data_IF_707997970695
#
_entry.id   IF_707997970695
#
_cell.length_a   1.000
_cell.length_b   1.000
_cell.length_c   1.000
_cell.angle_alpha   90.00
_cell.angle_beta   90.00
_cell.angle_gamma   90.00
#
_symmetry.space_group_name_H-M   'P 1'
#
loop_
_entity.id
_entity.type
_entity.pdbx_description
1 polymer ?
#
# COMPACT_ATOMS: atom_id res chain seq x y z
N UNK A 1 -2.62 0.15 -21.87
CA UNK A 1 -1.91 -0.97 -21.22
C UNK A 1 -1.47 -1.82 -21.53
N UNK A 2 0.04 -1.95 -20.32
CA UNK A 2 1.54 -2.31 -20.71
C UNK A 2 1.92 -3.91 -21.06
N UNK A 3 1.78 -4.47 -21.81
CA UNK A 3 2.23 -6.45 -21.48
C UNK A 3 3.52 -6.54 -21.23
N UNK A 4 3.04 -7.38 -19.30
CA UNK A 4 4.33 -7.15 -18.13
C UNK A 4 4.02 -8.70 -18.22
N UNK A 5 5.93 -9.08 -18.05
CA UNK A 5 6.08 -10.52 -17.49
C UNK A 5 6.49 -10.47 -15.63
N UNK A 6 5.93 -11.24 -15.16
CA UNK A 6 6.14 -11.05 -13.38
C UNK A 6 6.67 -11.77 -13.31
N UNK A 7 7.69 -11.64 -12.38
CA UNK A 7 8.54 -12.74 -11.05
C UNK A 7 7.79 -12.77 -10.02
N UNK A 8 6.92 -13.79 -9.41
CA UNK A 8 6.90 -13.91 -7.77
C UNK A 8 7.07 -15.19 -7.23
N UNK A 9 6.68 -14.98 -6.31
CA UNK A 9 6.77 -16.09 -5.20
C UNK A 9 5.44 -16.31 -5.35
N UNK A 10 4.83 -17.59 -4.92
CA UNK A 10 3.98 -18.11 -4.44
C UNK A 10 2.92 -17.40 -3.36
N UNK A 11 3.68 -17.30 -2.29
CA UNK A 11 3.13 -16.63 -0.96
C UNK A 11 2.17 -14.58 -1.54
N UNK A 12 3.16 -14.59 -2.35
CA UNK A 12 2.37 -13.19 -2.83
C UNK A 12 2.42 -12.73 -4.25
N UNK A 13 1.84 -14.35 -4.84
CA UNK A 13 1.22 -13.92 -6.44
C UNK A 13 -0.44 -13.11 -6.32
N UNK A 14 -1.14 -13.45 -5.87
CA UNK A 14 -2.39 -13.44 -6.02
C UNK A 14 -2.59 -11.57 -5.76
N UNK A 15 -1.65 -11.19 -4.94
CA UNK A 15 -1.65 -10.12 -4.20
C UNK A 15 -0.84 -8.91 -5.28
N UNK A 16 0.25 -9.55 -6.17
CA UNK A 16 1.44 -9.24 -6.88
C UNK A 16 0.74 -9.22 -8.40
N UNK A 17 -0.23 -9.77 -8.67
CA UNK A 17 -1.15 -9.54 -9.59
C UNK A 17 -2.39 -8.88 -9.64
N UNK A 18 -2.55 -8.52 -8.82
CA UNK A 18 -4.06 -7.43 -8.15
C UNK A 18 -2.97 -6.16 -8.12
N UNK A 19 -1.88 -6.09 -7.87
CA UNK A 19 -1.65 -4.78 -8.06
C UNK A 19 -1.06 -4.49 -9.40
N UNK A 20 -0.72 -5.28 -9.79
CA UNK A 20 0.20 -5.28 -11.75
C UNK A 20 -0.84 -4.49 -12.36
N UNK A 21 -2.60 -5.33 -12.01
CA UNK A 21 -3.60 -5.06 -12.95
C UNK A 21 -4.27 -3.67 -12.58
N UNK A 22 -3.90 -3.34 -11.04
CA UNK A 22 -4.15 -2.36 -10.61
C UNK A 22 -3.47 -0.65 -11.39
N UNK A 23 -2.17 -1.16 -11.72
CA UNK A 23 -1.36 -0.17 -12.17
C UNK A 23 -1.28 -0.35 -13.59
N UNK A 24 -2.46 -0.65 -14.18
CA UNK A 24 -2.76 -1.12 -16.04
C UNK A 24 -1.78 -1.83 -16.53
N UNK A 25 -1.22 -2.81 -15.90
CA UNK A 25 -0.20 -3.47 -16.77
C UNK A 25 -0.94 -5.31 -16.69
N UNK A 26 -0.83 -5.20 -17.91
CA UNK A 26 -1.79 -7.15 -18.23
C UNK A 26 -0.82 -7.79 -18.21
N UNK A 27 -0.84 -8.84 -17.42
CA UNK A 27 0.44 -9.70 -17.11
C UNK A 27 0.32 -10.95 -18.43
N UNK A 28 0.80 -11.23 -19.02
CA UNK A 28 0.85 -12.04 -19.83
C UNK A 28 1.76 -13.85 -19.76
N UNK A 29 2.92 -13.21 -18.89
CA UNK A 29 3.20 -15.09 -18.59
C UNK A 29 3.78 -14.17 -17.04
N UNK A 30 3.78 -15.45 -16.14
CA UNK A 30 4.31 -15.62 -14.17
C UNK A 30 4.99 -16.34 -14.27
N UNK A 31 6.16 -16.47 -13.47
CA UNK A 31 7.47 -17.24 -13.21
C UNK A 31 7.43 -17.00 -11.98
N UNK A 32 8.10 -17.84 -11.33
CA UNK A 32 8.13 -18.14 -10.28
C UNK A 32 9.80 -17.28 -9.28
N UNK A 33 10.06 -17.03 -8.71
CA UNK A 33 11.44 -16.31 -8.51
C UNK A 33 12.42 -16.98 -8.51
N UNK A 34 13.67 -17.12 -8.36
CA UNK A 34 14.62 -18.28 -8.66
C UNK A 34 14.96 -18.63 -7.26
N UNK A 35 15.35 -19.76 -6.86
CA UNK A 35 15.59 -19.96 -5.57
C UNK A 35 16.99 -19.46 -5.44
N UNK A 36 17.66 -18.99 -6.28
CA UNK A 36 19.52 -18.80 -6.32
C UNK A 36 19.38 -17.91 -7.45
N UNK A 37 19.53 -16.33 -6.93
CA UNK A 37 19.06 -15.26 -8.09
C UNK A 37 20.60 -15.57 -8.49
N UNK A 38 20.46 -14.95 -9.90
CA UNK A 38 21.34 -14.92 -10.74
C UNK A 38 22.18 -13.72 -10.41
N UNK A 39 23.59 -13.43 -10.03
CA UNK A 39 24.05 -12.61 -9.71
C UNK A 39 23.71 -11.46 -10.27
N UNK A 40 24.18 -11.76 -12.08
CA UNK A 40 23.78 -10.43 -12.81
C UNK A 40 22.50 -10.01 -12.49
N UNK A 41 21.87 -10.68 -13.14
CA UNK A 41 20.26 -10.26 -13.95
C UNK A 41 18.73 -10.66 -12.89
N UNK A 42 19.80 -11.29 -11.30
CA UNK A 42 18.21 -11.70 -10.71
C UNK A 42 17.57 -12.79 -11.06
N UNK A 43 16.66 -12.98 -12.55
CA UNK A 43 16.04 -13.74 -12.76
C UNK A 43 17.10 -14.96 -13.82
N UNK A 44 16.58 -15.92 -14.17
CA UNK A 44 17.19 -16.98 -14.60
C UNK A 44 17.16 -16.29 -16.41
N UNK A 45 18.07 -16.83 -17.07
CA UNK A 45 19.17 -16.46 -18.02
C UNK A 45 18.11 -17.03 -19.86
N UNK A 46 17.76 -18.29 -18.96
CA UNK A 46 17.19 -18.32 -20.61
C UNK A 46 15.42 -17.68 -20.36
N UNK A 47 15.09 -17.72 -19.05
CA UNK A 47 14.01 -16.60 -19.47
C UNK A 47 14.21 -15.04 -19.56
N UNK A 48 15.27 -14.62 -19.36
CA UNK A 48 15.78 -13.17 -19.48
C UNK A 48 15.65 -13.31 -21.25
N UNK A 49 16.28 -14.22 -21.71
CA UNK A 49 16.68 -14.37 -23.01
C UNK A 49 14.91 -14.14 -24.03
N UNK A 50 14.29 -15.27 -23.07
CA UNK A 50 12.74 -15.33 -23.70
C UNK A 50 12.27 -13.94 -23.56
N UNK A 51 12.11 -13.25 -23.10
CA UNK A 51 11.92 -12.15 -22.64
C UNK A 51 12.01 -10.93 -23.54
N UNK A 52 13.73 -10.85 -23.94
CA UNK A 52 14.39 -10.03 -24.51
C UNK A 52 14.19 -10.01 -26.22
N UNK A 53 13.87 -11.34 -26.71
CA UNK A 53 12.81 -11.63 -27.44
C UNK A 53 11.77 -11.51 -28.14
N UNK A 54 10.76 -11.45 -27.27
CA UNK A 54 9.45 -11.17 -27.39
C UNK A 54 9.32 -9.61 -27.69
N UNK A 55 8.84 -9.10 -28.64
CA UNK A 55 8.45 -7.74 -28.82
C UNK A 55 7.21 -7.41 -28.01
N UNK A 56 6.04 -8.43 -28.01
CA UNK A 56 5.06 -7.89 -27.02
C UNK A 56 4.98 -7.36 -25.71
N UNK A 57 6.25 -8.31 -25.47
CA UNK A 57 6.42 -7.92 -23.79
C UNK A 57 7.16 -6.28 -23.75
N UNK A 58 6.31 -5.12 -22.78
CA UNK A 58 7.20 -4.02 -22.46
C UNK A 58 7.88 -3.80 -21.52
N UNK A 59 7.23 -4.86 -20.80
CA UNK A 59 7.87 -4.80 -18.98
C UNK A 59 7.93 -5.69 -18.05
N UNK A 60 9.17 -5.61 -17.70
CA UNK A 60 9.11 -6.85 -16.36
C UNK A 60 9.11 -6.40 -14.82
N UNK A 61 8.73 -7.09 -14.20
CA UNK A 61 8.25 -6.65 -13.25
C UNK A 61 8.52 -8.15 -12.06
N UNK A 62 9.43 -7.52 -11.33
CA UNK A 62 10.05 -8.56 -10.49
C UNK A 62 9.72 -8.33 -8.86
N UNK A 63 8.94 -9.73 -8.22
CA UNK A 63 8.30 -8.77 -7.43
C UNK A 63 9.17 -8.96 -6.30
N UNK A 64 9.94 -8.76 -5.91
CA UNK A 64 11.11 -8.45 -4.95
C UNK A 64 11.65 -7.29 -5.27
N UNK A 65 12.83 -6.86 -4.02
CA UNK A 65 13.92 -5.93 -4.10
C UNK A 65 14.70 -6.37 -4.87
N UNK A 66 15.10 -5.54 -6.04
CA UNK A 66 16.15 -5.65 -6.57
C UNK A 66 17.54 -4.73 -6.26
N UNK A 67 18.75 -5.26 -6.37
CA UNK A 67 19.50 -4.43 -6.34
C UNK A 67 20.45 -3.89 -7.67
N UNK A 68 21.28 -2.49 -7.40
CA UNK A 68 21.24 -1.65 -8.32
C UNK A 68 22.18 -2.37 -9.54
N UNK A 69 22.81 -2.89 -9.57
CA UNK A 69 23.45 -4.08 -10.64
C UNK A 69 22.53 -4.71 -11.30
N UNK A 70 21.23 -5.40 -10.47
CA UNK A 70 20.35 -5.75 -11.31
C UNK A 70 20.10 -4.92 -12.20
N UNK A 71 19.27 -3.67 -11.67
CA UNK A 71 18.28 -2.82 -12.36
C UNK A 71 19.67 -2.42 -13.95
N UNK A 72 20.99 -2.33 -13.95
CA UNK A 72 21.60 -1.58 -14.61
C UNK A 72 21.63 -2.76 -15.76
N UNK A 73 21.96 -3.92 -15.43
CA UNK A 73 22.35 -5.33 -16.18
C UNK A 73 20.92 -5.59 -17.00
N UNK A 74 19.61 -5.65 -16.82
CA UNK A 74 18.54 -6.01 -17.02
C UNK A 74 18.23 -4.95 -17.90
N UNK A 75 18.36 -3.31 -17.41
CA UNK A 75 18.00 -2.35 -18.66
C UNK A 75 18.72 -2.17 -19.60
N UNK A 76 20.05 -2.83 -19.40
CA UNK A 76 20.94 -3.04 -20.68
C UNK A 76 20.69 -4.52 -21.40
N UNK A 77 20.60 -5.60 -21.15
CA UNK A 77 19.78 -6.32 -21.86
C UNK A 77 18.76 -6.76 -22.20
N UNK A 78 17.38 -6.10 -21.90
CA UNK A 78 16.30 -6.03 -21.83
C UNK A 78 15.57 -4.21 -22.72
N UNK A 79 17.13 -3.72 -23.72
CA UNK A 79 16.82 -2.22 -23.81
C UNK A 79 15.08 -2.17 -24.78
N UNK A 80 14.94 -1.23 -24.41
CA UNK A 80 13.52 -0.54 -24.72
C UNK A 80 12.65 -1.45 -24.05
N UNK A 81 12.75 -2.34 -22.55
CA UNK A 81 11.41 -2.50 -21.97
C UNK A 81 11.93 -1.72 -20.45
N UNK A 82 10.81 -1.42 -19.82
CA UNK A 82 10.32 -1.07 -18.58
C UNK A 82 10.59 -2.35 -17.34
N UNK A 83 12.25 -1.65 -16.33
CA UNK A 83 12.20 -2.73 -15.41
C UNK A 83 12.12 -2.14 -14.25
N UNK A 84 10.88 -2.86 -13.51
CA UNK A 84 9.98 -2.60 -12.44
C UNK A 84 10.40 -4.07 -11.42
N UNK A 85 11.25 -3.46 -9.92
CA UNK A 85 11.42 -4.01 -8.62
C UNK A 85 9.70 -4.02 -7.84
N UNK A 86 9.65 -4.75 -6.82
CA UNK A 86 8.80 -4.32 -5.84
C UNK A 86 8.13 -2.69 -5.31
N UNK A 87 9.54 -2.57 -5.28
CA UNK A 87 9.36 -1.20 -4.56
C UNK A 87 9.54 0.03 -5.84
N UNK A 88 9.70 -0.10 -7.08
CA UNK A 88 9.45 0.90 -7.71
C UNK A 88 7.59 0.78 -8.48
N UNK A 89 7.32 -0.42 -8.72
CA UNK A 89 6.11 -0.90 -8.68
C UNK A 89 4.88 -0.54 -7.84
N UNK A 90 5.27 -0.34 -6.48
CA UNK A 90 4.71 0.27 -5.83
C UNK A 90 4.51 1.52 -5.53
N UNK A 91 5.83 2.37 -5.84
CA UNK A 91 5.59 3.61 -5.73
C UNK A 91 4.96 4.17 -7.22
N UNK A 92 5.15 3.47 -8.14
CA UNK A 92 4.52 3.79 -9.02
C UNK A 92 2.76 3.71 -8.75
N UNK A 93 2.50 3.07 -8.33
CA UNK A 93 0.52 2.57 -7.66
C UNK A 93 0.34 3.91 -7.07
N UNK A 94 1.21 4.08 -5.98
CA UNK A 94 0.94 5.19 -5.31
C UNK A 94 0.78 6.29 -5.90
N UNK A 95 1.65 6.50 -6.49
CA UNK A 95 1.34 7.87 -7.58
C UNK A 95 0.53 8.14 -8.74
N UNK A 96 -0.39 6.91 -8.78
CA UNK A 96 -1.07 6.72 -9.64
C UNK A 96 -2.75 7.30 -9.19
N UNK A 97 -2.69 7.26 -7.71
CA UNK A 97 -3.83 7.09 -6.91
C UNK A 97 -3.43 8.42 -5.71
N UNK A 98 -2.24 9.11 -5.76
CA UNK A 98 -2.23 10.43 -4.75
C UNK A 98 -3.11 11.47 -4.95
N UNK A 99 -3.57 11.57 -4.01
CA UNK A 99 -4.69 12.68 -4.27
C UNK A 99 -4.13 14.44 -3.67
N UNK A 100 -2.97 14.03 -2.52
CA UNK A 100 -3.05 15.18 -1.98
C UNK A 100 -1.13 15.75 -2.41
N UNK A 101 -1.06 16.88 -2.24
CA UNK A 101 0.23 17.42 -2.69
C UNK A 101 1.04 16.83 -1.75
N UNK A 102 0.81 16.22 -0.38
CA UNK A 102 1.56 15.83 0.65
C UNK A 102 2.06 14.74 0.03
N UNK A 103 0.90 13.61 -0.72
CA UNK A 103 1.43 12.18 -0.68
C UNK A 103 1.88 12.55 -1.87
N UNK A 104 1.94 13.04 -2.90
CA UNK A 104 2.63 12.94 -4.19
C UNK A 104 4.05 13.37 -3.89
N UNK A 105 4.32 14.30 -2.90
CA UNK A 105 5.39 14.76 -2.67
C UNK A 105 6.83 13.67 -2.29
N UNK A 106 5.81 13.22 -1.31
CA UNK A 106 6.16 11.98 -0.25
C UNK A 106 6.81 10.90 -1.31
N UNK A 107 6.03 10.68 -2.20
CA UNK A 107 6.28 9.11 -3.05
C UNK A 107 7.04 10.09 -4.28
N UNK A 108 7.20 10.97 -4.34
CA UNK A 108 8.09 11.42 -5.39
C UNK A 108 9.93 11.18 -4.49
N UNK A 109 9.13 12.01 -3.47
CA UNK A 109 11.24 11.88 -2.39
C UNK A 109 11.67 10.31 -2.16
N UNK A 110 10.65 9.40 -1.97
CA UNK A 110 10.87 8.42 -1.75
C UNK A 110 11.51 7.62 -2.96
N UNK A 111 11.00 7.88 -4.21
CA UNK A 111 11.45 7.35 -5.68
C UNK A 111 13.11 8.00 -5.84
N UNK A 112 12.89 9.21 -5.28
CA UNK A 112 14.40 9.17 -6.23
C UNK A 112 15.18 9.01 -4.91
N UNK A 113 14.93 9.23 -3.98
CA UNK A 113 15.74 8.25 -2.59
C UNK A 113 16.43 6.85 -3.58
N UNK A 114 15.59 5.94 -3.79
CA UNK A 114 15.46 4.78 -3.83
C UNK A 114 16.41 4.35 -5.58
N UNK A 115 15.96 5.43 -6.38
CA UNK A 115 16.57 6.01 -7.79
C UNK A 115 18.51 6.31 -7.41
N UNK A 116 18.36 7.09 -6.23
CA UNK A 116 19.99 7.26 -6.42
C UNK A 116 20.84 6.48 -6.30
N UNK A 117 20.61 5.16 -5.57
CA UNK A 117 21.92 4.50 -5.47
C UNK A 117 22.37 3.68 -6.90
N UNK A 118 21.16 3.46 -8.02
CA UNK A 118 20.99 2.93 -9.34
C UNK A 118 21.73 3.80 -10.21
N UNK A 119 21.83 5.17 -10.34
CA UNK A 119 22.35 6.21 -11.19
C UNK A 119 23.75 6.37 -10.36
N UNK A 120 24.03 6.12 -9.05
CA UNK A 120 25.63 5.99 -8.88
C UNK A 120 26.01 5.08 -9.45
N UNK A 121 25.45 3.59 -8.93
CA UNK A 121 26.04 2.59 -10.04
C UNK A 121 26.71 3.37 -11.36
N UNK A 122 25.26 3.35 -12.03
CA UNK A 122 25.58 3.86 -13.12
C UNK A 122 26.30 4.54 -13.76
N UNK A 123 27.36 5.68 -13.10
CA UNK A 123 27.96 6.48 -12.73
C UNK A 123 29.26 5.78 -12.76
N UNK A 124 29.88 4.52 -11.68
CA UNK A 124 30.77 4.14 -11.77
C UNK A 124 30.82 3.04 -12.56
N UNK A 125 29.96 2.80 -13.63
CA UNK A 125 30.27 1.82 -14.20
C UNK A 125 30.89 2.67 -15.49
N UNK A 126 30.40 3.59 -15.95
CA UNK A 126 30.23 4.30 -17.12
C UNK A 126 31.83 4.95 -17.14
N UNK A 127 32.09 5.36 -15.62
CA UNK A 127 33.36 5.81 -15.22
C UNK A 127 34.67 4.51 -16.13
N UNK A 128 34.53 3.41 -15.75
CA UNK A 128 34.93 2.16 -15.75
C UNK A 128 34.98 2.04 -17.91
N UNK A 129 34.69 2.03 -17.65
CA UNK A 129 34.01 1.70 -19.42
C UNK A 129 34.31 3.03 -20.19
N UNK A 130 34.43 4.15 -19.49
CA UNK A 130 35.43 5.60 -19.86
C UNK A 130 36.52 5.55 -20.52
N UNK A 131 37.55 4.72 -19.39
CA UNK A 131 38.81 4.56 -19.68
C UNK A 131 39.03 3.56 -21.02
N UNK A 132 37.78 3.31 -22.16
CA UNK A 132 37.94 2.38 -23.08
C UNK A 132 37.80 3.56 -24.21
N UNK A 133 37.07 4.42 -24.15
CA UNK A 133 36.53 5.84 -24.92
C UNK A 133 36.54 6.96 -25.01
N UNK A 134 36.95 7.87 -25.89
CA UNK A 134 37.62 8.97 -26.13
C UNK A 134 36.83 10.17 -25.78
N UNK A 135 35.74 10.40 -25.34
CA UNK A 135 34.54 11.44 -25.11
C UNK A 135 34.29 11.59 -23.57
N UNK A 136 33.77 10.77 -22.69
CA UNK A 136 33.36 10.46 -21.29
C UNK A 136 31.84 11.09 -21.45
N UNK A 137 30.75 11.54 -22.29
CA UNK A 137 29.70 12.31 -22.34
C UNK A 137 28.84 11.26 -21.60
N UNK A 138 29.20 10.22 -21.55
CA UNK A 138 27.64 9.36 -20.38
C UNK A 138 28.08 10.15 -19.15
N UNK A 139 29.52 9.96 -18.53
CA UNK A 139 29.72 10.26 -17.05
C UNK A 139 29.18 11.92 -17.18
N UNK A 140 29.74 12.48 -17.98
CA UNK A 140 28.97 14.06 -17.34
C UNK A 140 27.48 13.77 -17.70
N UNK A 141 26.92 13.63 -17.80
CA UNK A 141 24.89 13.24 -18.26
C UNK A 141 24.77 12.57 -16.57
N UNK A 142 25.26 11.71 -16.58
CA UNK A 142 24.90 11.10 -15.37
C UNK A 142 25.36 11.43 -14.04
N UNK A 143 26.52 12.21 -13.59
CA UNK A 143 26.81 13.39 -12.85
C UNK A 143 26.12 14.50 -12.47
N UNK A 144 25.83 14.60 -13.76
CA UNK A 144 24.51 15.92 -13.56
C UNK A 144 23.20 15.73 -12.89
N UNK A 145 22.95 14.70 -13.15
CA UNK A 145 21.70 13.54 -12.68
C UNK A 145 21.78 12.87 -11.23
N UNK A 146 23.07 12.75 -10.65
CA UNK A 146 23.39 13.18 -9.69
C UNK A 146 23.00 14.07 -8.87
N UNK A 147 23.52 15.19 -8.84
CA UNK A 147 23.25 16.29 -8.67
C UNK A 147 21.74 17.35 -8.82
N UNK A 148 21.18 16.84 -9.67
CA UNK A 148 19.88 17.27 -9.72
C UNK A 148 19.08 16.57 -8.51
N UNK A 149 19.28 14.78 -8.55
CA UNK A 149 18.47 14.29 -7.40
C UNK A 149 18.74 14.82 -6.23
N UNK A 150 20.34 14.76 -5.60
CA UNK A 150 20.62 15.26 -4.51
C UNK A 150 19.76 16.87 -4.32
N UNK A 151 19.23 17.85 -5.05
CA UNK A 151 19.54 18.99 -4.89
C UNK A 151 17.19 18.81 -4.91
N UNK A 152 16.78 17.79 -5.63
CA UNK A 152 15.64 17.78 -5.70
C UNK A 152 14.98 17.25 -4.11
N UNK A 153 15.95 16.08 -3.44
CA UNK A 153 15.73 15.59 -2.72
C UNK A 153 15.57 16.47 -1.33
N UNK A 154 16.86 17.34 -1.36
CA UNK A 154 17.04 18.62 -0.12
C UNK A 154 15.90 19.59 -0.27
N UNK A 155 15.14 19.73 -1.43
CA UNK A 155 13.71 20.47 -1.48
C UNK A 155 12.66 19.74 -1.22
N UNK A 156 12.36 18.57 -1.52
CA UNK A 156 11.20 17.92 -1.24
C UNK A 156 11.38 17.77 0.30
N UNK A 157 12.08 17.53 1.15
CA UNK A 157 12.67 17.18 2.71
C UNK A 157 12.31 18.24 3.28
N UNK A 158 12.82 19.56 2.57
CA UNK A 158 11.90 20.85 3.33
C UNK A 158 10.82 21.12 3.18
N UNK A 159 10.49 21.17 2.08
CA UNK A 159 9.01 21.51 1.57
C UNK A 159 7.85 20.31 2.63
N UNK A 160 8.03 19.17 2.60
CA UNK A 160 7.36 18.76 3.71
C UNK A 160 7.39 19.04 5.07
N UNK A 161 8.57 19.15 5.62
CA UNK A 161 8.60 19.48 7.14
C UNK A 161 7.47 20.83 7.03
N UNK A 162 7.91 22.01 5.96
CA UNK A 162 6.56 23.13 6.14
C UNK A 162 5.15 22.37 6.56
N UNK A 163 4.74 21.28 5.06
CA UNK A 163 3.23 21.06 5.12
C UNK A 163 3.22 20.10 6.14
N UNK A 164 4.05 19.88 6.92
CA UNK A 164 3.52 18.84 8.38
C UNK A 164 3.27 20.37 9.96
N UNK A 165 4.14 21.01 9.69
CA UNK A 165 3.65 22.06 10.49
C UNK A 165 2.26 22.20 10.36
N UNK A 166 2.33 22.63 9.27
CA UNK A 166 0.84 23.55 8.78
C UNK A 166 -0.35 22.52 8.58
N UNK A 167 -0.19 21.22 9.09
CA UNK A 167 -0.92 19.80 8.91
C UNK A 167 -1.37 20.42 10.60
N UNK A 168 -0.75 20.07 10.93
CA UNK A 168 -0.57 19.69 12.68
C UNK A 168 -1.66 21.33 13.11
N UNK A 169 -1.39 22.56 12.81
CA UNK A 169 -2.17 23.10 13.31
C UNK A 169 -3.62 23.46 12.38
N UNK A 170 -4.08 23.23 11.12
CA UNK A 170 -4.95 22.72 10.75
C UNK A 170 -5.94 21.62 11.54
N UNK A 171 -5.68 20.54 11.76
CA UNK A 171 -6.17 19.37 12.20
C UNK A 171 -6.31 19.97 13.84
N UNK A 172 -5.89 21.20 14.31
CA UNK A 172 -6.20 21.16 15.92
C UNK A 172 -6.84 21.99 15.51
N UNK A 173 -7.15 23.32 14.79
CA UNK A 173 -8.47 24.19 14.27
C UNK A 173 -10.23 22.90 14.32
N UNK A 174 -9.66 22.23 13.31
CA UNK A 174 -10.81 21.24 13.03
C UNK A 174 -11.30 20.29 13.70
N UNK A 175 -10.94 20.26 14.92
CA UNK A 175 -11.16 19.09 15.96
C UNK A 175 -12.20 20.02 16.67
N UNK A 176 -12.36 21.00 16.64
CA UNK A 176 -13.75 22.14 17.22
C UNK A 176 -15.21 22.05 16.10
N UNK A 177 -15.11 21.15 14.82
CA UNK A 177 -15.98 20.71 14.38
C UNK A 177 -16.74 19.74 14.88
N UNK A 178 -17.76 19.63 15.71
CA UNK A 178 -18.11 18.20 16.02
C UNK A 178 -18.76 17.44 15.83
N UNK A 179 -18.09 17.21 14.25
CA UNK A 179 -18.85 15.53 13.58
C UNK A 179 -17.57 14.39 14.13
N UNK A 180 -17.87 13.60 14.67
CA UNK A 180 -16.93 12.30 14.68
C UNK A 180 -16.56 11.76 13.37
N UNK A 181 -15.53 11.74 13.77
CA UNK A 181 -14.84 10.86 12.49
C UNK A 181 -14.37 9.25 12.34
N UNK A 182 -15.06 8.43 11.67
CA UNK A 182 -14.54 7.03 11.93
C UNK A 182 -13.83 6.14 10.41
N UNK A 183 -12.45 6.22 11.10
CA UNK A 183 -11.71 5.15 9.44
C UNK A 183 -11.70 4.13 9.80
N UNK A 184 -11.73 3.96 8.04
CA UNK A 184 -11.99 2.13 8.07
C UNK A 184 -10.40 1.94 7.63
N UNK A 185 -9.77 1.32 8.24
CA UNK A 185 -8.90 0.43 8.13
C UNK A 185 -8.37 -1.14 7.80
N UNK A 186 -7.67 -1.95 7.21
CA UNK A 186 -7.54 -3.28 7.04
C UNK A 186 -6.30 -3.52 6.00
N UNK A 187 -6.05 -4.57 5.98
CA UNK A 187 -5.26 -4.81 4.31
C UNK A 187 -6.31 -4.98 3.38
N UNK A 188 -5.41 -4.73 2.31
CA UNK A 188 -6.07 -5.08 1.10
C UNK A 188 -6.93 -6.01 0.73
N UNK A 189 -7.71 -6.29 0.48
CA UNK A 189 -8.56 -7.32 -0.19
C UNK A 189 -9.44 -7.75 0.98
N UNK A 190 -9.69 -7.11 2.03
CA UNK A 190 -9.79 -7.64 3.36
C UNK A 190 -11.37 -7.10 2.99
N UNK A 191 -11.78 -6.67 2.26
CA UNK A 191 -13.38 -6.17 2.17
C UNK A 191 -13.29 -4.49 2.58
N UNK A 192 -12.62 -3.83 2.81
CA UNK A 192 -12.44 -2.35 3.11
C UNK A 192 -13.43 -1.14 2.30
N UNK A 193 -13.43 -1.53 0.71
CA UNK A 193 -14.40 -1.14 -0.20
C UNK A 193 -15.64 -1.26 0.09
N UNK A 194 -15.42 -2.70 -0.23
CA UNK A 194 -17.32 -3.18 -0.33
C UNK A 194 -17.95 -2.71 1.00
N UNK A 195 -17.54 -2.83 2.36
CA UNK A 195 -17.58 -2.00 3.61
C UNK A 195 -18.07 -0.59 3.44
N UNK A 196 -17.03 0.13 2.92
CA UNK A 196 -17.60 1.54 2.82
C UNK A 196 -18.71 2.02 2.01
N UNK A 197 -18.57 0.86 0.90
CA UNK A 197 -19.86 1.07 -0.23
C UNK A 197 -21.04 0.87 0.67
N UNK A 198 -21.10 -0.21 0.77
CA UNK A 198 -22.26 -1.15 1.77
C UNK A 198 -22.96 0.13 2.69
N UNK A 199 -22.43 0.66 3.42
CA UNK A 199 -22.45 1.52 4.48
C UNK A 199 -23.07 2.67 3.97
N UNK A 200 -22.46 3.50 2.62
CA UNK A 200 -22.91 4.86 2.49
C UNK A 200 -24.19 4.83 1.47
N UNK A 201 -24.13 3.38 0.94
CA UNK A 201 -25.03 3.45 0.09
C UNK A 201 -24.58 3.96 -1.46
N UNK A 202 -23.39 3.77 -1.62
CA UNK A 202 -22.40 4.53 -3.09
C UNK A 202 -21.93 3.30 -3.74
N UNK A 203 -22.52 3.37 -5.21
CA UNK A 203 -22.88 2.24 -6.21
C UNK A 203 -21.36 2.16 -6.97
N UNK A 204 -20.55 2.73 -6.38
CA UNK A 204 -18.77 2.12 -6.42
C UNK A 204 -18.67 0.68 -6.93
N UNK A 205 -18.04 0.71 -8.51
CA UNK A 205 -17.43 -1.03 -8.32
C UNK A 205 -16.52 -1.54 -7.46
N UNK A 206 -17.09 -2.51 -6.66
CA UNK A 206 -15.84 -2.85 -5.70
C UNK A 206 -14.49 -3.68 -6.72
N UNK A 207 -14.13 -2.59 -6.80
CA UNK A 207 -12.19 -3.02 -7.44
C UNK A 207 -11.99 -4.18 -6.67
N UNK A 208 -11.80 -5.65 -7.02
CA UNK A 208 -10.98 -6.00 -6.15
C UNK A 208 -9.38 -5.97 -6.50
N UNK A 209 -9.20 -4.40 -7.33
CA UNK A 209 -7.68 -4.11 -7.35
C UNK A 209 -7.25 -4.01 -5.79
N UNK A 210 -6.24 -4.14 -5.60
CA UNK A 210 -5.37 -3.29 -4.42
C UNK A 210 -5.74 -1.97 -4.68
N UNK A 211 -5.24 -1.21 -3.70
CA UNK A 211 -4.99 -0.03 -3.20
C UNK A 211 -5.71 0.48 -4.37
N UNK A 212 -7.20 0.44 -4.49
CA UNK A 212 -7.92 1.23 -5.20
C UNK A 212 -8.26 3.00 -4.43
N UNK A 213 -7.87 2.78 -3.20
CA UNK A 213 -7.77 4.08 -2.41
C UNK A 213 -6.57 4.73 -1.82
N UNK A 214 -6.02 5.64 -2.56
CA UNK A 214 -4.60 6.15 -2.02
C UNK A 214 -5.23 7.64 -1.32
N UNK A 215 -6.00 8.37 -2.06
CA UNK A 215 -6.44 9.50 -1.01
C UNK A 215 -7.67 9.12 -0.51
N UNK A 216 -7.78 9.13 1.10
CA UNK A 216 -8.79 8.62 1.82
C UNK A 216 -10.43 9.50 1.37
N UNK A 217 -10.85 8.62 0.98
CA UNK A 217 -12.82 8.61 0.69
C UNK A 217 -13.77 9.29 2.23
N UNK A 218 -13.91 10.23 2.14
CA UNK A 218 -15.09 10.64 3.14
C UNK A 218 -16.29 10.47 2.87
N UNK A 219 -17.38 10.37 3.72
CA UNK A 219 -18.81 10.25 3.40
C UNK A 219 -19.80 10.99 4.89
N UNK A 220 -20.30 11.40 4.79
CA UNK A 220 -21.20 12.18 6.21
C UNK A 220 -22.15 10.75 6.17
N UNK A 221 -22.35 10.16 6.85
CA UNK A 221 -23.25 8.84 7.23
C UNK A 221 -23.93 9.56 8.24
N UNK A 222 -25.48 9.15 8.08
CA UNK A 222 -26.32 9.17 8.86
C UNK A 222 -27.21 8.34 9.24
N UNK A 223 -26.21 8.14 10.86
CA UNK A 223 -27.18 7.13 11.39
C UNK A 223 -27.92 7.92 12.71
N UNK A 224 -29.40 7.18 13.11
CA UNK A 224 -30.31 8.08 14.19
C UNK A 224 -29.98 9.30 14.29
N UNK A 225 -29.99 9.85 13.11
CA UNK A 225 -30.20 11.62 13.50
C UNK A 225 -28.54 12.04 13.31
N UNK A 226 -27.83 11.50 13.58
CA UNK A 226 -26.36 11.72 13.96
C UNK A 226 -25.57 11.78 12.83
N UNK A 227 -25.09 12.82 12.46
CA UNK A 227 -23.46 12.66 11.19
C UNK A 227 -22.63 12.23 11.70
N UNK A 228 -22.24 11.09 10.98
CA UNK A 228 -20.82 10.57 11.18
C UNK A 228 -19.82 10.43 10.06
N UNK A 229 -18.64 11.09 10.33
CA UNK A 229 -17.92 11.33 9.16
C UNK A 229 -17.04 9.78 8.60
N UNK A 230 -17.28 9.32 7.63
CA UNK A 230 -16.94 7.83 7.48
C UNK A 230 -15.77 7.84 6.26
N UNK A 231 -14.78 7.41 6.68
CA UNK A 231 -13.32 7.48 5.83
C UNK A 231 -12.69 6.54 5.43
N UNK A 232 -12.70 6.45 4.49
CA UNK A 232 -11.62 5.38 3.62
C UNK A 232 -10.66 5.52 3.79
N UNK A 233 -9.60 4.41 3.87
CA UNK A 233 -8.03 4.73 4.22
C UNK A 233 -7.39 3.43 2.82
N UNK A 234 -6.46 4.13 2.64
CA UNK A 234 -5.37 3.15 1.51
C UNK A 234 -5.46 1.94 2.49
N UNK A 235 -5.41 0.68 1.89
CA UNK A 235 -5.08 -0.66 2.48
C UNK A 235 -3.91 -1.04 3.08
N UNK A 236 -3.76 -1.32 4.42
CA UNK A 236 -2.66 -2.35 4.73
C UNK A 236 -1.63 -2.99 3.42
N UNK A 237 -0.42 -3.19 3.37
CA UNK A 237 0.08 -4.24 2.42
C UNK A 237 1.19 -4.90 3.25
N UNK A 238 1.31 -6.18 2.84
CA UNK A 238 2.63 -6.84 3.65
C UNK A 238 4.00 -6.49 3.11
N UNK A 239 4.65 -6.53 3.89
CA UNK A 239 6.55 -6.44 3.66
C UNK A 239 6.92 -5.18 2.64
N UNK A 240 5.99 -4.24 3.28
CA UNK A 240 6.87 -3.04 3.00
C UNK A 240 7.93 -2.49 3.17
N UNK A 241 8.81 -2.42 2.26
CA UNK A 241 9.70 -1.98 2.68
C UNK A 241 9.96 -0.97 3.13
N UNK A 242 11.08 -0.80 3.86
CA UNK A 242 11.28 0.53 4.47
C UNK A 242 11.88 1.71 3.65
N UNK A 243 12.29 1.22 2.39
CA UNK A 243 12.27 2.43 1.31
C UNK A 243 11.20 3.23 1.44
N UNK A 244 9.77 2.63 1.10
CA UNK A 244 8.25 3.60 0.99
C UNK A 244 7.52 3.64 2.10
N UNK A 245 8.42 3.36 3.32
CA UNK A 245 7.37 3.48 4.26
C UNK A 245 6.95 4.69 5.09
N UNK A 246 7.77 5.52 5.03
CA UNK A 246 6.85 7.09 4.93
C UNK A 246 6.19 7.86 3.89
N UNK A 247 6.08 6.94 2.32
CA UNK A 247 5.44 7.20 1.59
C UNK A 247 3.60 6.59 1.83
N UNK A 248 3.99 5.14 2.17
CA UNK A 248 3.01 4.55 2.62
C UNK A 248 2.35 5.84 3.57
N UNK A 249 2.35 5.71 4.48
CA UNK A 249 2.21 6.48 6.02
C UNK A 249 1.32 7.87 6.21
N UNK A 250 2.00 8.36 5.25
CA UNK A 250 1.25 9.59 4.94
C UNK A 250 -0.13 9.33 4.05
N UNK A 251 -0.55 8.42 3.68
CA UNK A 251 -1.56 8.23 2.75
C UNK A 251 -2.72 7.30 3.70
N UNK A 252 -2.00 6.94 5.04
CA UNK A 252 -2.91 6.65 6.38
C UNK A 252 -3.03 7.45 7.29
N UNK A 253 -2.27 9.20 7.01
CA UNK A 253 -2.84 9.76 8.12
C UNK A 253 -4.25 10.23 8.22
N UNK A 254 -5.11 9.80 7.68
CA UNK A 254 -6.53 10.33 7.92
C UNK A 254 -6.63 9.36 9.30
N UNK A 255 -6.31 8.11 9.31
CA UNK A 255 -6.60 7.51 10.19
C UNK A 255 -6.22 7.70 11.73
N UNK A 256 -4.93 8.52 11.40
CA UNK A 256 -4.21 8.95 12.81
C UNK A 256 -5.42 9.64 13.34
N UNK A 257 -6.06 10.63 12.58
CA UNK A 257 -6.75 11.74 13.15
C UNK A 257 -8.36 11.68 13.22
N UNK A 258 -8.64 10.15 12.99
CA UNK A 258 -10.48 9.79 13.16
C UNK A 258 -10.02 9.24 14.45
N UNK A 259 -11.50 10.13 14.75
CA UNK A 259 -11.98 9.45 16.47
C UNK A 259 -12.04 8.23 16.67
N UNK A 260 -11.92 7.29 15.88
CA UNK A 260 -12.49 6.34 16.38
C UNK A 260 -12.31 5.11 14.80
N UNK A 261 -12.15 3.73 14.90
CA UNK A 261 -11.34 2.83 13.83
C UNK A 261 -12.69 1.67 13.57
N UNK A 262 -12.79 1.84 12.08
CA UNK A 262 -13.35 0.32 12.18
C UNK A 262 -11.99 -0.76 11.74
N UNK A 263 -11.55 -2.15 12.15
CA UNK A 263 -10.35 -2.61 11.18
C UNK A 263 -10.95 -4.10 10.91
N UNK A 264 -11.11 -4.03 9.57
CA UNK A 264 -11.56 -4.97 8.74
C UNK A 264 -10.36 -5.77 8.84
N UNK A 265 -11.20 -7.40 8.58
CA UNK A 265 -10.30 -8.55 9.08
C UNK A 265 -10.74 -9.64 8.05
N UNK A 266 -9.99 -10.46 7.14
CA UNK A 266 -11.04 -11.31 6.58
C UNK A 266 -10.85 -12.62 7.22
N UNK A 267 -12.16 -13.40 7.36
CA UNK A 267 -12.66 -14.29 7.79
C UNK A 267 -11.90 -15.28 7.25
N UNK A 268 -12.02 -15.35 6.01
CA UNK A 268 -11.48 -16.68 5.32
C UNK A 268 -9.86 -17.27 5.58
N UNK A 269 -9.15 -16.22 6.11
CA UNK A 269 -7.64 -17.00 6.62
C UNK A 269 -7.90 -17.90 7.77
N UNK A 270 -6.66 -18.57 7.69
CA UNK A 270 -6.66 -19.82 8.97
C UNK A 270 -6.28 -18.91 9.89
N UNK A 271 -6.51 -19.77 10.98
CA UNK A 271 -6.04 -19.46 12.31
C UNK A 271 -4.93 -18.68 12.61
N UNK A 272 -3.88 -19.59 11.99
CA UNK A 272 -2.54 -18.48 12.46
C UNK A 272 -2.39 -17.49 11.31
N UNK A 273 -2.99 -17.55 10.35
CA UNK A 273 -2.97 -16.04 9.33
C UNK A 273 -3.81 -15.08 10.32
N UNK A 274 -4.84 -15.56 10.68
CA UNK A 274 -5.77 -14.34 11.55
C UNK A 274 -5.11 -14.12 12.13
N UNK A 275 -3.88 -14.99 13.37
CA UNK A 275 -3.24 -13.91 14.72
C UNK A 275 -2.14 -13.08 13.72
N UNK A 276 -1.41 -13.66 12.87
CA UNK A 276 -0.67 -12.64 11.86
C UNK A 276 -0.73 -11.49 11.48
N UNK A 277 -2.22 -11.64 11.41
CA UNK A 277 -3.20 -10.22 10.12
C UNK A 277 -3.17 -9.03 11.18
N UNK A 278 -3.98 -9.82 12.67
CA UNK A 278 -3.91 -9.09 13.77
C UNK A 278 -2.82 -8.18 14.19
N UNK A 279 -1.82 -8.94 14.75
CA UNK A 279 -0.74 -8.77 15.16
C UNK A 279 -0.34 -7.38 14.03
N UNK A 280 -0.30 -7.77 13.31
CA UNK A 280 0.71 -6.87 11.89
C UNK A 280 -0.35 -5.16 12.07
N UNK A 281 -1.72 -5.69 11.87
CA UNK A 281 -2.54 -4.47 11.64
C UNK A 281 -2.09 -3.69 12.93
N UNK A 282 -2.43 -4.04 14.23
CA UNK A 282 -2.04 -3.16 15.65
C UNK A 282 -0.94 -2.55 15.38
N UNK A 283 0.15 -3.38 15.11
CA UNK A 283 2.04 -2.88 14.80
C UNK A 283 1.96 -1.71 13.92
N UNK A 284 1.17 -1.52 12.83
CA UNK A 284 0.91 -0.40 11.53
C UNK A 284 -0.06 0.56 12.53
N UNK A 285 -0.88 0.32 13.19
CA UNK A 285 -1.85 1.04 13.51
C UNK A 285 -1.05 2.06 14.88
N UNK A 286 -0.44 1.63 15.61
CA UNK A 286 0.54 1.99 16.57
C UNK A 286 1.60 3.25 15.93
N UNK A 287 2.17 2.59 15.05
CA UNK A 287 3.20 3.27 14.44
C UNK A 287 2.41 4.58 13.44
N UNK A 288 1.40 4.59 13.16
CA UNK A 288 0.70 6.09 12.82
C UNK A 288 -0.01 7.03 13.91
N UNK A 289 0.24 6.30 15.32
CA UNK A 289 -0.02 6.82 16.12
C UNK A 289 -1.89 7.05 16.45
N UNK A 290 -2.55 5.95 16.22
CA UNK A 290 -3.69 5.33 16.76
C UNK A 290 -3.79 5.15 18.03
N UNK A 291 -2.85 5.14 19.00
CA UNK A 291 -3.15 4.31 20.44
C UNK A 291 -4.06 5.01 21.17
N UNK A 292 -4.97 4.23 21.87
CA UNK A 292 -6.07 4.91 22.69
C UNK A 292 -7.05 5.18 22.05
N UNK A 293 -7.26 5.04 20.61
CA UNK A 293 -8.85 5.48 19.78
C UNK A 293 -9.17 4.19 20.40
N UNK A 294 -10.26 4.34 20.10
CA UNK A 294 -11.46 2.88 20.32
C UNK A 294 -11.78 2.37 18.77
N UNK A 295 -11.43 1.05 19.41
CA UNK A 295 -11.39 0.29 17.70
C UNK A 295 -12.37 -1.10 17.57
N UNK A 296 -13.05 -0.49 16.47
CA UNK A 296 -14.46 -1.79 16.17
C UNK A 296 -13.70 -2.90 15.62
N UNK A 297 -13.80 -4.08 15.80
CA UNK A 297 -12.95 -5.05 15.00
C UNK A 297 -14.21 -5.48 14.21
N UNK A 298 -14.53 -5.63 12.68
CA UNK A 298 -15.52 -5.91 11.53
C UNK A 298 -14.76 -7.12 11.07
N UNK A 299 -14.77 -8.95 11.55
CA UNK A 299 -14.69 -9.98 10.91
C UNK A 299 -15.36 -10.12 9.20
N UNK A 300 -15.04 -9.84 8.12
CA UNK A 300 -15.52 -9.57 6.83
C UNK A 300 -15.59 -11.32 6.78
N UNK A 301 -16.75 -11.36 5.82
CA UNK A 301 -16.61 -12.46 4.67
C UNK A 301 -17.24 -13.51 5.53
N UNK A 302 -18.18 -13.82 6.17
CA UNK A 302 -18.66 -14.53 6.92
C UNK A 302 -19.52 -15.30 6.02
N UNK A 303 -19.87 -14.76 5.05
CA UNK A 303 -20.88 -15.52 3.77
C UNK A 303 -20.04 -16.98 3.13
N UNK A 304 -18.57 -16.25 2.95
CA UNK A 304 -17.68 -17.39 2.46
C UNK A 304 -16.70 -18.53 3.24
N UNK A 305 -16.99 -18.42 4.72
CA UNK A 305 -16.47 -19.29 5.79
C UNK A 305 -17.51 -20.59 5.28
N UNK A 306 -16.42 -21.74 5.32
CA UNK A 306 -16.64 -22.94 5.35
C UNK A 306 -15.88 -23.75 6.67
N UNK A 307 -16.82 -23.76 7.83
CA UNK A 307 -16.38 -24.41 9.02
C UNK A 307 -16.73 -23.40 10.38
N UNK A 308 -16.09 -23.54 11.59
CA UNK A 308 -16.91 -22.69 12.57
C UNK A 308 -16.47 -21.35 12.84
N UNK A 309 -16.98 -20.53 12.47
CA UNK A 309 -17.51 -18.83 12.90
C UNK A 309 -16.87 -18.46 14.66
N UNK A 310 -17.55 -19.69 15.21
CA UNK A 310 -17.61 -19.41 16.34
C UNK A 310 -16.05 -19.35 17.36
N UNK A 311 -15.29 -19.87 16.43
CA UNK A 311 -13.88 -20.41 16.56
C UNK A 311 -13.00 -18.98 16.47
N UNK A 312 -13.34 -18.79 15.33
CA UNK A 312 -12.51 -17.61 14.54
C UNK A 312 -12.96 -16.39 15.15
N UNK A 313 -13.94 -16.25 15.52
CA UNK A 313 -15.21 -15.01 16.26
C UNK A 313 -14.13 -14.78 17.48
N UNK A 314 -14.07 -16.09 18.29
CA UNK A 314 -13.52 -16.05 19.30
C UNK A 314 -12.15 -15.44 19.48
N UNK A 315 -11.11 -16.16 18.76
CA UNK A 315 -9.98 -15.96 18.53
C UNK A 315 -9.50 -14.89 18.40
N UNK A 316 -10.53 -13.85 17.78
CA UNK A 316 -10.17 -12.23 17.03
C UNK A 316 -10.75 -11.59 18.48
N UNK A 317 -11.97 -11.61 19.16
CA UNK A 317 -12.01 -11.22 20.04
C UNK A 317 -11.23 -11.14 21.09
N UNK A 318 -10.43 -12.40 21.40
CA UNK A 318 -9.74 -12.32 22.77
C UNK A 318 -8.13 -11.91 22.42
N UNK A 319 -7.96 -12.52 21.13
CA UNK A 319 -6.40 -11.90 20.31
C UNK A 319 -6.48 -10.15 20.46
N UNK A 320 -7.80 -9.20 20.18
CA UNK A 320 -7.27 -7.93 19.81
C UNK A 320 -7.50 -7.25 20.97
N UNK A 321 -8.03 -7.75 22.13
CA UNK A 321 -8.31 -7.58 23.73
C UNK A 321 -6.87 -7.61 24.29
N UNK A 322 -6.36 -8.34 23.83
CA UNK A 322 -4.82 -8.51 24.22
C UNK A 322 -3.78 -7.57 24.05
N UNK A 323 -3.90 -7.30 22.30
CA UNK A 323 -2.93 -6.63 21.87
C UNK A 323 -3.53 -5.02 21.52
N UNK A 324 -4.27 -4.64 21.88
CA UNK A 324 -4.90 -3.11 22.03
C UNK A 324 -6.12 -3.10 22.99
N UNK A 325 -6.07 -1.85 23.34
CA UNK A 325 -7.16 -1.00 23.92
C UNK A 325 -7.46 0.11 23.38
N UNK A 326 -8.47 0.75 24.09
CA UNK A 326 -9.81 -0.01 23.78
C UNK A 326 -10.57 -0.68 22.59
N UNK A 327 -10.89 -2.10 22.83
CA UNK A 327 -11.30 -2.75 21.39
C UNK A 327 -13.00 -2.46 22.28
N UNK A 328 -13.82 -1.78 21.08
CA UNK A 328 -15.05 -1.66 21.55
C UNK A 328 -16.07 -2.77 21.43
N UNK A 329 -15.99 -3.66 20.06
CA UNK A 329 -16.32 -4.65 19.87
C UNK A 329 -16.01 -5.51 18.85
N UNK A 330 -16.44 -6.44 18.60
CA UNK A 330 -15.83 -7.26 17.55
C UNK A 330 -16.97 -8.11 16.96
N UNK A 331 -17.15 -7.53 15.69
CA UNK A 331 -18.61 -8.20 14.60
C UNK A 331 -18.39 -8.90 13.77
N UNK A 332 -18.96 -9.75 13.53
CA UNK A 332 -19.19 -11.23 12.35
C UNK A 332 -19.80 -10.46 11.68
N UNK A 333 -19.15 -9.84 10.01
CA UNK A 333 -20.11 -9.43 9.43
C UNK A 333 -20.16 -10.04 7.41
N UNK A 334 -20.99 -9.44 6.73
CA UNK A 334 -20.39 -10.00 5.55
C UNK A 334 -20.88 -8.72 4.58
N UNK A 335 -20.03 -7.97 4.37
CA UNK A 335 -20.32 -6.20 3.48
C UNK A 335 -20.75 -6.49 2.18
N UNK A 336 -20.53 -7.51 1.59
CA UNK A 336 -21.27 -8.13 0.40
C UNK A 336 -22.58 -8.32 0.28
N UNK A 337 -22.80 -9.08 1.13
CA UNK A 337 -24.14 -10.43 1.71
C UNK A 337 -24.88 -9.36 2.55
N UNK A 338 -24.63 -7.90 2.65
CA UNK A 338 -25.01 -7.10 4.06
C UNK A 338 -25.26 -8.24 5.13
N UNK A 339 -24.92 -9.03 5.74
CA UNK A 339 -25.14 -9.78 6.83
C UNK A 339 -24.82 -8.51 7.84
N UNK A 340 -25.23 -8.79 9.31
CA UNK A 340 -25.02 -7.65 10.06
C UNK A 340 -24.42 -6.55 10.02
N UNK A 341 -25.25 -6.06 8.86
CA UNK A 341 -25.12 -4.17 8.96
C UNK A 341 -25.28 -3.38 9.55
N UNK A 342 -26.45 -3.80 10.09
CA UNK A 342 -27.77 -3.06 10.68
C UNK A 342 -26.80 -3.25 12.25
N UNK A 343 -26.48 -4.56 12.44
CA UNK A 343 -25.83 -4.62 14.05
C UNK A 343 -24.35 -3.28 14.08
N UNK A 344 -23.76 -3.43 12.60
CA UNK A 344 -22.47 -2.34 12.64
C UNK A 344 -22.71 -0.99 12.67
N UNK A 345 -23.88 -0.24 12.05
CA UNK A 345 -24.25 0.47 12.09
C UNK A 345 -24.55 1.08 13.81
N UNK A 346 -25.43 0.67 14.48
CA UNK A 346 -25.45 0.12 15.27
C UNK A 346 -24.49 0.60 16.45
N UNK A 347 -23.41 -0.40 15.81
CA UNK A 347 -22.76 -0.10 17.32
C UNK A 347 -21.86 1.27 16.80
N UNK A 348 -21.53 1.13 15.44
CA UNK A 348 -20.87 2.85 15.19
C UNK A 348 -21.13 3.82 15.90
N UNK A 349 -22.81 3.76 15.91
CA UNK A 349 -23.68 5.29 16.62
C UNK A 349 -23.05 5.40 17.79
N UNK A 350 -23.31 3.53 18.43
CA UNK A 350 -22.87 3.81 20.13
C UNK A 350 -21.31 4.42 20.43
N UNK A 351 -20.71 3.90 19.53
CA UNK A 351 -19.21 4.37 19.44
C UNK A 351 -18.96 5.63 19.41
N UNK A 352 -19.84 6.48 18.79
CA UNK A 352 -19.59 7.77 18.65
C UNK A 352 -20.10 8.83 19.61
N UNK A 353 -21.37 7.95 20.09
CA UNK A 353 -21.75 8.63 21.50
C UNK A 353 -21.28 8.71 22.39
N UNK A 354 -20.31 7.80 22.79
CA UNK A 354 -19.30 7.95 23.70
C UNK A 354 -17.92 8.70 24.22
N UNK A 355 -18.11 9.21 22.35
CA UNK A 355 -16.85 10.00 22.19
C UNK A 355 -17.25 11.81 22.63
N UNK A 356 -18.34 11.94 22.37
CA UNK A 356 -19.16 13.25 22.55
C UNK A 356 -19.08 13.79 23.85
#
# INVERSE_FOLDING_TARGET
VKSAVLFVSEEFKEEAIALDEGANYKIVRIYKLPKSPNVKFYIQYDKLQQIKNDEEISTLIVFEQLKPRHFINLRKELKGKEILDKILLLLEIFALHAGSKEAKMQIELARLKYELPIIKETYTKSKIGEQQGPLGAGTYGVESTIKFYKRRINKLMKELENIKAFKEKSIESNKRNNIPSVGIVGYTNSGKTSLFNSLTGLTQKVDTKLFTTMSPKRYALSINNRKIMLVDTVGFIRGIXPQIVDAFFVTLSEAKYSDALILVIDSMFSENLLIETLQSSFEILREIGVSGKPILVALNKIDKIDGDLYKKLNLIEKLSKELYSPIFDVIPISALKRTNLELLRERIYQLTTQLS
#
